data_IF_052599308678
#
_entry.id   IF_052599308678
#
_cell.length_a   1.000
_cell.length_b   1.000
_cell.length_c   1.000
_cell.angle_alpha   90.00
_cell.angle_beta   90.00
_cell.angle_gamma   90.00
#
_symmetry.space_group_name_H-M   'P 1'
#
loop_
_entity.id
_entity.type
_entity.pdbx_description
1 polymer ?
#
# COMPACT_ATOMS: atom_id res chain seq x y z
N UNK A 1 -21.25 -17.35 -2.72
CA UNK A 1 -21.20 -16.82 -3.80
C UNK A 1 -19.99 -16.06 -3.45
N UNK A 2 -19.16 -16.50 -4.06
CA UNK A 2 -18.45 -14.97 -4.41
C UNK A 2 -18.88 -14.00 -5.43
N UNK A 3 -19.12 -12.82 -4.91
CA UNK A 3 -19.35 -11.57 -5.48
C UNK A 3 -18.36 -11.60 -6.51
N UNK A 4 -18.18 -11.91 -8.20
CA UNK A 4 -17.65 -11.57 -9.13
C UNK A 4 -17.48 -9.59 -9.35
N UNK A 5 -16.68 -9.10 -8.18
CA UNK A 5 -15.91 -7.77 -8.31
C UNK A 5 -15.10 -7.62 -9.48
N UNK A 6 -15.30 -6.66 -10.97
CA UNK A 6 -14.20 -6.13 -11.36
C UNK A 6 -12.94 -5.98 -10.65
N UNK A 7 -11.97 -5.96 -10.98
CA UNK A 7 -10.47 -6.09 -10.47
C UNK A 7 -10.42 -4.62 -10.88
N UNK A 8 -10.42 -3.78 -9.91
CA UNK A 8 -9.64 -1.95 -10.06
C UNK A 8 -9.42 -1.77 -11.52
N UNK A 9 -9.56 -0.81 -12.27
CA UNK A 9 -8.56 -0.26 -13.37
C UNK A 9 -7.90 0.88 -12.75
N UNK A 10 -7.24 1.02 -13.92
CA UNK A 10 -5.67 1.76 -13.44
C UNK A 10 -4.76 1.30 -13.14
N UNK A 11 -4.53 -0.18 -12.66
CA UNK A 11 -3.50 -0.69 -11.83
C UNK A 11 -2.85 -1.84 -13.05
N UNK A 12 -1.58 -2.50 -12.87
CA UNK A 12 -1.04 -3.18 -14.36
C UNK A 12 -1.40 -4.17 -14.41
N UNK A 13 -1.20 -5.03 -15.24
CA UNK A 13 -1.58 -6.30 -15.99
C UNK A 13 -1.02 -7.06 -14.70
N UNK A 14 0.13 -6.92 -14.03
CA UNK A 14 1.02 -7.37 -13.02
C UNK A 14 -0.03 -7.65 -11.62
N UNK A 15 -0.20 -6.38 -11.25
CA UNK A 15 -1.26 -6.25 -9.82
C UNK A 15 -2.73 -6.54 -9.89
N UNK A 16 -3.45 -6.45 -11.73
CA UNK A 16 -4.98 -6.90 -12.05
C UNK A 16 -4.27 -8.84 -11.75
N UNK A 17 -3.38 -9.52 -12.06
CA UNK A 17 -2.68 -10.95 -11.61
C UNK A 17 -2.98 -10.91 -10.44
N UNK A 18 -2.33 -10.33 -9.44
CA UNK A 18 -1.93 -10.51 -8.22
C UNK A 18 -2.92 -10.49 -7.38
N UNK A 19 -4.18 -9.61 -7.80
CA UNK A 19 -5.50 -9.63 -7.20
C UNK A 19 -6.17 -10.71 -8.08
N UNK A 20 -6.45 -11.11 -8.82
CA UNK A 20 -7.14 -12.14 -9.21
C UNK A 20 -6.78 -13.48 -9.06
N UNK A 21 -5.62 -14.06 -9.17
CA UNK A 21 -4.69 -15.36 -8.38
C UNK A 21 -4.67 -15.58 -6.78
N UNK A 22 -4.65 -14.53 -5.84
CA UNK A 22 -4.10 -14.42 -4.62
C UNK A 22 -4.73 -13.41 -3.63
N UNK A 23 -5.60 -12.43 -3.86
CA UNK A 23 -6.70 -11.92 -3.56
C UNK A 23 -8.21 -12.24 -3.49
N UNK A 24 -8.99 -11.52 -2.62
CA UNK A 24 -10.77 -12.85 -2.52
C UNK A 24 -11.40 -11.32 -1.72
N UNK A 25 -12.42 -11.46 -2.39
CA UNK A 25 -13.09 -10.25 -2.27
C UNK A 25 -13.92 -10.70 -0.60
N UNK A 26 -14.17 -9.93 0.09
CA UNK A 26 -15.30 -10.09 1.88
C UNK A 26 -16.51 -9.28 1.53
N UNK A 27 -17.18 -9.05 2.32
CA UNK A 27 -18.15 -8.43 2.49
C UNK A 27 -17.70 -6.76 2.56
N UNK A 28 -18.59 -6.19 1.53
CA UNK A 28 -18.19 -4.67 1.76
C UNK A 28 -19.25 -4.31 2.93
N UNK A 29 -18.30 -2.70 3.58
CA UNK A 29 -19.15 -2.40 4.21
C UNK A 29 -20.59 -1.04 3.76
N UNK A 30 -21.47 -1.24 3.96
CA UNK A 30 -22.80 -0.56 3.78
C UNK A 30 -22.28 0.73 4.59
N UNK A 31 -21.19 1.89 3.79
CA UNK A 31 -20.66 2.98 4.23
C UNK A 31 -22.34 4.30 4.09
N UNK A 32 -22.91 3.88 3.13
CA UNK A 32 -24.37 5.04 3.47
C UNK A 32 -25.28 4.53 4.54
N UNK A 33 -25.25 3.72 5.04
CA UNK A 33 -26.22 3.42 6.13
C UNK A 33 -25.67 4.20 7.78
N UNK A 34 -24.21 4.87 7.44
CA UNK A 34 -23.22 5.74 8.79
C UNK A 34 -23.61 7.11 8.15
N UNK A 35 -23.86 7.01 6.91
CA UNK A 35 -24.08 8.75 6.35
C UNK A 35 -25.08 9.98 7.26
N UNK A 36 -26.11 9.65 7.58
CA UNK A 36 -26.80 10.22 8.52
C UNK A 36 -26.62 10.69 10.13
N UNK A 37 -26.01 9.63 10.47
CA UNK A 37 -25.11 9.43 12.14
C UNK A 37 -23.51 10.43 12.05
N UNK A 38 -22.66 10.03 10.37
CA UNK A 38 -21.32 11.06 10.33
C UNK A 38 -21.74 12.69 10.61
N UNK A 39 -22.92 12.87 9.73
CA UNK A 39 -23.01 14.61 9.69
C UNK A 39 -23.72 14.84 10.82
N UNK A 40 -24.51 14.04 11.24
CA UNK A 40 -24.46 14.61 12.49
C UNK A 40 -23.73 15.04 13.73
N UNK A 41 -22.45 14.07 13.67
CA UNK A 41 -21.54 14.18 14.13
C UNK A 41 -20.08 15.10 14.02
N UNK A 42 -20.67 16.41 12.79
CA UNK A 42 -20.12 17.41 11.86
C UNK A 42 -19.06 16.60 10.87
N UNK A 43 -19.03 15.78 10.25
CA UNK A 43 -18.04 15.23 9.58
C UNK A 43 -18.57 15.87 8.25
N UNK A 44 -17.88 16.84 7.34
CA UNK A 44 -18.22 17.05 5.88
C UNK A 44 -18.54 15.81 4.91
N UNK A 45 -19.94 16.29 3.96
CA UNK A 45 -20.13 15.50 3.36
C UNK A 45 -19.19 15.02 2.29
N UNK A 46 -18.02 15.61 2.10
CA UNK A 46 -16.94 15.28 0.77
C UNK A 46 -16.07 14.62 1.57
N UNK A 47 -16.44 14.69 2.35
CA UNK A 47 -15.16 13.24 3.58
C UNK A 47 -15.73 12.01 3.99
N UNK A 48 -17.27 11.64 4.11
CA UNK A 48 -18.06 11.27 3.49
C UNK A 48 -18.05 10.40 2.21
N UNK A 49 -18.00 11.13 1.07
CA UNK A 49 -17.79 10.70 -0.26
C UNK A 49 -16.88 9.79 -0.62
N UNK A 50 -15.78 10.70 -0.18
CA UNK A 50 -14.24 10.18 -0.47
C UNK A 50 -13.98 8.57 0.46
N UNK A 51 -14.90 8.13 1.48
CA UNK A 51 -14.88 7.00 1.91
C UNK A 51 -15.69 5.96 1.28
N UNK A 52 -16.71 6.54 0.84
CA UNK A 52 -17.26 6.01 -0.36
C UNK A 52 -16.89 5.30 -1.45
N UNK A 53 -16.05 6.56 -2.24
CA UNK A 53 -15.75 6.01 -3.24
C UNK A 53 -14.53 4.72 -2.96
N UNK A 54 -13.90 4.92 -2.01
CA UNK A 54 -12.77 4.03 -1.86
C UNK A 54 -13.53 2.44 -1.50
N UNK A 55 -14.34 2.62 -0.66
CA UNK A 55 -14.94 1.41 -0.15
C UNK A 55 -15.89 0.77 -1.76
N UNK A 56 -16.06 1.67 -2.61
CA UNK A 56 -16.42 1.32 -3.71
C UNK A 56 -15.20 0.98 -4.63
N UNK A 57 -14.25 1.10 -4.62
CA UNK A 57 -13.64 0.19 -5.71
C UNK A 57 -12.43 -0.91 -4.85
N UNK A 58 -12.04 -0.38 -3.86
CA UNK A 58 -11.14 -1.69 -2.56
C UNK A 58 -11.90 -2.14 -1.81
N UNK A 59 -13.12 -1.39 -1.46
CA UNK A 59 -13.93 -2.28 -0.01
C UNK A 59 -13.85 -3.63 0.21
N UNK A 60 -13.69 -4.47 0.94
CA UNK A 60 -13.54 -5.98 1.07
C UNK A 60 -12.50 -6.68 0.41
N UNK A 61 -11.25 -6.00 -0.32
CA UNK A 61 -10.74 -6.80 -0.84
C UNK A 61 -9.47 -7.35 0.37
N UNK A 62 -9.10 -8.29 0.33
CA UNK A 62 -8.25 -9.28 0.66
C UNK A 62 -7.15 -9.63 -0.21
N UNK A 63 -5.81 -9.17 0.74
CA UNK A 63 -4.88 -9.69 -0.04
C UNK A 63 -3.91 -10.32 1.15
N UNK A 64 -2.58 -11.06 0.21
CA UNK A 64 -2.00 -11.60 0.76
C UNK A 64 -0.79 -10.54 1.89
N UNK A 65 -0.13 -11.15 2.96
CA UNK A 65 0.45 -9.91 3.27
C UNK A 65 1.58 -9.30 2.67
N UNK A 66 2.04 -8.32 3.42
CA UNK A 66 3.05 -7.27 2.63
C UNK A 66 4.26 -8.42 3.07
N UNK A 67 5.39 -8.40 2.83
CA UNK A 67 6.80 -8.53 3.15
C UNK A 67 7.07 -7.71 4.42
N UNK A 68 6.59 -6.52 4.71
CA UNK A 68 6.55 -5.30 6.20
C UNK A 68 5.45 -4.95 6.30
N UNK A 69 5.30 -4.55 7.42
CA UNK A 69 4.45 -3.78 7.89
C UNK A 69 3.47 -4.36 8.74
N UNK A 70 4.45 -5.44 9.23
CA UNK A 70 3.57 -6.99 10.03
C UNK A 70 2.43 -7.58 9.11
N UNK A 71 2.68 -7.40 7.65
CA UNK A 71 1.26 -8.19 6.48
C UNK A 71 0.88 -6.81 5.86
N UNK A 72 0.62 -5.84 6.98
CA UNK A 72 -0.51 -4.92 5.98
C UNK A 72 -1.87 -5.08 6.55
N UNK A 73 -2.66 -4.48 6.29
CA UNK A 73 -4.14 -4.89 6.18
C UNK A 73 -4.58 -5.78 5.37
N UNK A 74 -5.58 -6.72 6.48
CA UNK A 74 -6.10 -7.46 6.31
C UNK A 74 -7.13 -7.84 5.31
N UNK A 75 -7.65 -6.71 5.25
CA UNK A 75 -9.26 -6.45 4.21
C UNK A 75 -9.35 -4.83 4.70
N UNK A 76 -9.27 -4.69 2.82
CA UNK A 76 -9.48 -3.53 2.56
C UNK A 76 -10.77 -2.60 3.01
N UNK A 77 -11.04 -1.49 3.63
CA UNK A 77 -12.24 -1.01 4.19
C UNK A 77 -12.07 -0.17 4.95
N UNK A 78 -13.10 1.28 4.56
CA UNK A 78 -12.82 2.24 4.83
C UNK A 78 -13.51 2.35 6.26
N UNK A 79 -13.52 3.09 7.21
CA UNK A 79 -13.88 3.62 8.01
C UNK A 79 -14.09 5.10 8.56
N UNK A 80 -14.94 5.50 9.61
CA UNK A 80 -15.03 6.83 10.06
C UNK A 80 -14.08 7.78 9.63
N UNK A 81 -14.56 9.14 9.01
CA UNK A 81 -13.30 10.20 8.35
C UNK A 81 -13.24 10.77 10.29
N UNK A 82 -11.77 11.08 10.49
CA UNK A 82 -10.89 11.75 11.58
C UNK A 82 -10.10 12.62 11.05
N UNK A 83 -9.84 13.44 11.86
CA UNK A 83 -8.90 14.57 12.04
C UNK A 83 -9.66 15.87 11.98
N UNK A 84 -8.68 17.16 12.07
CA UNK A 84 -8.82 18.69 11.95
C UNK A 84 -9.01 18.63 10.62
N UNK A 85 -10.05 19.50 9.52
CA UNK A 85 -9.85 20.49 8.63
C UNK A 85 -8.05 21.06 8.47
N UNK A 86 -7.35 20.94 7.11
CA UNK A 86 -7.98 20.01 6.37
C UNK A 86 -7.42 18.29 6.46
N UNK A 87 -6.50 18.22 7.40
CA UNK A 87 -6.30 16.93 7.66
C UNK A 87 -6.56 15.25 7.90
N UNK A 88 -8.17 15.51 7.19
CA UNK A 88 -9.21 14.61 6.84
C UNK A 88 -8.87 13.18 6.48
N UNK A 89 -8.30 12.61 7.44
CA UNK A 89 -8.22 10.88 7.17
C UNK A 89 -8.87 9.84 7.76
N UNK A 90 -8.66 8.16 6.94
CA UNK A 90 -9.56 7.73 7.63
C UNK A 90 -8.94 6.03 7.63
N UNK A 91 -9.28 5.43 8.48
CA UNK A 91 -8.63 4.11 7.98
C UNK A 91 -9.14 3.32 7.31
N UNK A 92 -8.02 2.61 6.31
CA UNK A 92 -7.82 2.26 5.51
C UNK A 92 -8.67 0.28 5.15
N UNK A 93 -8.42 -0.25 6.75
CA UNK A 93 -8.82 -1.38 7.07
C UNK A 93 -8.21 -2.24 8.00
N UNK A 94 -8.88 -3.17 8.20
CA UNK A 94 -8.49 -4.00 9.33
C UNK A 94 -6.91 -4.63 9.59
N UNK A 95 -6.14 -3.91 10.69
CA UNK A 95 -4.96 -4.58 10.87
C UNK A 95 -4.86 -6.41 10.74
N UNK A 96 -3.34 -6.61 10.32
CA UNK A 96 -3.50 -8.37 10.77
C UNK A 96 -3.11 -8.46 12.41
N UNK A 97 -2.52 -7.93 13.26
CA UNK A 97 -1.51 -7.38 14.00
C UNK A 97 -2.12 -6.35 14.93
N UNK A 98 -1.75 -6.72 15.91
CA UNK A 98 -2.02 -4.99 17.27
C UNK A 98 -0.43 -4.54 16.94
N UNK A 99 -0.60 -3.23 16.28
CA UNK A 99 0.64 -2.60 15.85
C UNK A 99 0.11 -1.07 16.53
N UNK A 100 1.57 -0.19 17.17
CA UNK A 100 1.43 0.92 17.05
C UNK A 100 0.62 2.32 16.35
N UNK A 101 1.03 1.58 14.99
CA UNK A 101 0.02 2.42 14.37
C UNK A 101 -1.24 1.93 12.92
N UNK A 102 -1.82 2.68 13.01
CA UNK A 102 -3.26 2.81 12.02
C UNK A 102 -2.68 2.64 9.93
N UNK A 103 -3.52 1.92 9.72
CA UNK A 103 -3.09 2.21 7.66
C UNK A 103 -4.34 3.07 7.68
N UNK A 104 -3.85 4.35 6.68
CA UNK A 104 -4.90 5.31 7.17
C UNK A 104 -5.04 5.57 5.35
N UNK A 105 -6.04 6.07 4.77
CA UNK A 105 -5.94 7.13 3.38
C UNK A 105 -5.81 8.60 3.65
N UNK A 106 -4.69 9.14 3.79
CA UNK A 106 -4.52 10.53 3.96
C UNK A 106 -5.77 11.44 2.73
N UNK A 107 -5.75 12.73 3.46
CA UNK A 107 -6.35 13.83 2.59
C UNK A 107 -6.37 14.01 1.28
N UNK A 108 -5.68 13.34 0.55
CA UNK A 108 -5.14 13.40 -1.02
C UNK A 108 -5.48 11.89 -1.76
N UNK A 109 -5.72 11.32 -0.80
CA UNK A 109 -5.78 9.70 -1.29
C UNK A 109 -4.85 8.58 -1.17
N UNK A 110 -3.84 9.25 -0.44
CA UNK A 110 -2.58 8.98 -0.24
C UNK A 110 -2.85 7.69 0.64
N UNK A 111 -2.32 6.50 0.24
CA UNK A 111 -2.21 5.46 1.41
C UNK A 111 -1.20 5.23 2.50
N UNK A 112 -0.76 5.43 3.95
CA UNK A 112 0.16 5.16 4.66
C UNK A 112 0.07 5.13 6.31
N UNK A 113 0.66 5.56 7.03
CA UNK A 113 0.56 5.18 8.32
C UNK A 113 0.08 6.45 9.25
N UNK A 114 -0.52 6.08 10.21
CA UNK A 114 -0.35 7.52 11.09
C UNK A 114 -0.33 6.88 12.91
N UNK A 115 0.09 7.65 13.74
CA UNK A 115 0.58 7.20 14.83
C UNK A 115 0.53 8.38 15.90
N UNK A 116 -0.26 9.28 15.45
CA UNK A 116 -0.15 10.78 16.07
C UNK A 116 0.92 11.56 14.94
N UNK A 117 1.44 11.04 13.80
CA UNK A 117 2.26 11.97 13.16
C UNK A 117 1.92 10.87 11.63
N UNK A 118 1.57 11.99 11.09
CA UNK A 118 0.93 10.98 9.21
C UNK A 118 2.16 10.92 8.39
N UNK A 119 2.25 9.61 8.07
CA UNK A 119 3.80 8.80 6.83
C UNK A 119 2.88 8.78 5.60
N UNK A 120 2.84 9.11 4.63
CA UNK A 120 2.23 8.61 3.35
C UNK A 120 3.62 7.68 2.83
N UNK A 121 3.21 6.01 2.61
CA UNK A 121 4.10 5.58 2.25
C UNK A 121 3.36 5.39 0.27
N UNK A 122 2.53 5.41 -0.16
CA UNK A 122 2.09 5.65 -1.58
C UNK A 122 1.50 6.64 -1.62
N UNK A 123 1.40 7.53 -2.86
CA UNK A 123 0.73 8.48 -3.61
C UNK A 123 -0.88 7.76 -3.59
N UNK A 124 -1.10 6.45 -4.08
CA UNK A 124 -2.67 5.85 -3.72
C UNK A 124 -2.83 4.47 -3.42
N UNK A 125 -3.50 3.96 -3.13
CA UNK A 125 -3.99 2.54 -2.62
C UNK A 125 -3.63 1.62 -3.93
N UNK A 126 -3.63 2.44 -5.22
CA UNK A 126 -3.56 1.95 -6.26
C UNK A 126 -1.56 1.22 -6.67
N UNK A 127 -1.15 2.29 -5.80
CA UNK A 127 0.58 2.11 -6.14
C UNK A 127 0.96 1.22 -4.57
N UNK A 128 0.04 1.18 -3.47
CA UNK A 128 0.58 0.02 -2.58
C UNK A 128 0.21 -1.51 -3.08
N UNK A 129 -0.76 -1.29 -4.02
CA UNK A 129 -1.42 -3.13 -4.14
C UNK A 129 -0.30 -3.49 -5.43
N UNK A 130 0.16 -2.47 -6.54
CA UNK A 130 1.25 -2.39 -7.42
C UNK A 130 2.99 -2.95 -6.34
N UNK A 131 3.00 -2.32 -5.24
CA UNK A 131 4.55 -2.85 -4.70
C UNK A 131 3.96 -4.12 -3.65
N UNK A 132 3.04 -4.50 -3.57
CA UNK A 132 2.73 -5.68 -3.18
C UNK A 132 3.02 -6.68 -4.47
N UNK A 133 2.15 -6.26 -5.08
CA UNK A 133 2.31 -7.15 -6.56
C UNK A 133 3.82 -7.24 -6.87
N UNK A 134 4.68 -6.17 -7.30
CA UNK A 134 5.79 -6.61 -7.47
C UNK A 134 6.58 -6.97 -6.28
N UNK A 135 6.50 -7.25 -5.56
CA UNK A 135 7.65 -7.47 -4.33
C UNK A 135 6.67 -9.13 -4.28
N UNK A 136 5.77 -9.62 -5.19
CA UNK A 136 5.40 -11.43 -4.93
C UNK A 136 5.81 -12.23 -6.52
N UNK A 137 5.80 -10.76 -7.54
CA UNK A 137 6.61 -10.95 -8.55
C UNK A 137 8.15 -11.37 -8.56
N UNK A 138 8.71 -10.09 -7.99
CA UNK A 138 10.42 -10.24 -7.97
C UNK A 138 10.34 -11.32 -6.75
N UNK A 139 10.21 -11.74 -5.77
CA UNK A 139 10.36 -12.77 -5.17
C UNK A 139 10.35 -14.10 -5.49
N UNK A 140 9.48 -14.22 -7.03
CA UNK A 140 9.46 -15.21 -7.59
C UNK A 140 10.24 -15.80 -8.34
N UNK A 141 11.11 -14.68 -9.02
CA UNK A 141 12.00 -15.02 -10.09
C UNK A 141 13.55 -14.51 -9.74
N UNK A 142 13.76 -13.96 -8.36
CA UNK A 142 15.10 -13.92 -8.14
C UNK A 142 15.78 -14.90 -7.86
N UNK A 143 16.81 -14.69 -8.03
CA UNK A 143 17.90 -16.04 -7.78
C UNK A 143 18.45 -15.50 -6.36
N UNK A 144 18.39 -14.45 -5.43
CA UNK A 144 18.72 -14.22 -4.69
C UNK A 144 18.18 -13.42 -3.89
N UNK A 145 18.16 -12.65 -2.44
CA UNK A 145 17.02 -11.86 -2.04
C UNK A 145 18.08 -11.78 -0.64
N UNK A 146 18.34 -10.33 -0.83
CA UNK A 146 19.12 -9.80 0.44
C UNK A 146 18.19 -9.36 0.88
N UNK A 147 17.94 -8.77 2.28
CA UNK A 147 17.80 -7.32 3.14
C UNK A 147 18.56 -6.63 4.08
N UNK A 148 18.74 -5.15 3.47
CA UNK A 148 19.27 -4.53 4.93
C UNK A 148 18.62 -3.51 5.63
N UNK A 149 19.72 -3.39 6.71
CA UNK A 149 18.30 -2.28 7.84
C UNK A 149 19.40 -1.54 8.41
N UNK A 150 18.79 -0.34 8.91
CA UNK A 150 19.20 1.16 9.25
C UNK A 150 19.99 1.82 8.28
N UNK A 151 21.34 2.23 8.78
CA UNK A 151 22.10 3.17 7.97
C UNK A 151 22.59 2.24 6.96
N UNK A 152 22.95 1.46 6.72
CA UNK A 152 22.81 0.47 5.53
C UNK A 152 21.95 0.78 3.85
N UNK A 153 21.01 1.18 4.55
CA UNK A 153 20.12 1.39 3.44
C UNK A 153 20.26 2.80 3.07
N UNK A 154 20.97 3.78 3.91
CA UNK A 154 21.22 4.98 3.33
C UNK A 154 22.27 4.75 2.46
N UNK A 155 22.94 4.01 2.46
CA UNK A 155 24.20 3.94 1.93
C UNK A 155 23.97 3.07 0.46
N UNK A 156 22.83 2.93 -0.07
CA UNK A 156 22.68 2.39 -0.74
C UNK A 156 22.88 3.53 -2.36
N UNK A 157 23.72 3.14 -3.69
CA UNK A 157 23.63 3.89 -4.32
C UNK A 157 23.15 4.02 -5.28
N UNK A 158 22.22 4.81 -5.46
CA UNK A 158 20.80 4.32 -6.77
C UNK A 158 21.09 5.20 -7.77
N UNK A 159 22.09 6.00 -7.81
CA UNK A 159 22.08 6.81 -9.46
C UNK A 159 21.81 5.63 -10.66
N UNK A 160 22.46 4.56 -10.66
CA UNK A 160 22.12 3.65 -11.93
C UNK A 160 20.84 3.02 -11.98
N UNK A 161 19.99 3.14 -11.22
CA UNK A 161 18.50 2.72 -10.78
C UNK A 161 17.76 3.75 -11.58
N UNK A 162 16.22 3.19 -12.22
CA UNK A 162 15.32 3.67 -12.72
C UNK A 162 13.79 3.62 -11.59
N UNK A 163 13.62 4.71 -11.07
CA UNK A 163 12.51 4.59 -10.08
C UNK A 163 11.25 3.82 -10.95
N UNK A 164 10.11 3.05 -9.81
CA UNK A 164 9.31 2.06 -10.98
C UNK A 164 7.91 3.31 -10.54
N UNK A 165 7.66 4.02 -11.39
CA UNK A 165 6.49 4.75 -11.06
C UNK A 165 5.10 4.66 -10.61
N UNK A 166 5.02 3.00 -11.21
CA UNK A 166 3.50 2.62 -10.88
C UNK A 166 3.05 2.43 -9.64
N UNK A 167 4.45 2.38 -8.56
CA UNK A 167 4.32 1.40 -6.92
C UNK A 167 3.67 3.37 -6.24
N UNK A 168 3.90 4.54 -7.60
CA UNK A 168 3.70 5.67 -6.88
C UNK A 168 4.27 6.28 -5.73
N UNK A 169 5.61 5.37 -5.40
CA UNK A 169 6.64 5.60 -3.98
C UNK A 169 6.44 6.94 -3.64
N UNK A 170 6.34 7.12 -1.80
CA UNK A 170 6.49 8.32 -1.09
C UNK A 170 8.29 8.08 0.07
N UNK A 171 7.14 7.40 0.96
CA UNK A 171 8.10 7.35 1.98
C UNK A 171 9.08 5.70 1.63
N UNK A 172 8.01 4.91 1.30
CA UNK A 172 8.12 3.60 0.30
C UNK A 172 8.67 3.87 -1.19
N UNK A 173 9.57 3.44 -1.47
CA UNK A 173 10.15 3.82 -3.01
C UNK A 173 10.46 2.06 -4.00
N UNK A 174 10.51 1.98 -4.97
CA UNK A 174 11.32 0.59 -5.84
C UNK A 174 12.26 1.14 -7.03
N UNK A 175 12.86 0.92 -7.01
CA UNK A 175 13.65 0.94 -8.25
C UNK A 175 14.23 -0.27 -8.98
N UNK A 176 14.49 -0.35 -10.07
CA UNK A 176 14.94 -1.07 -11.41
C UNK A 176 16.13 -0.89 -11.79
N UNK A 177 17.26 -1.86 -11.48
CA UNK A 177 18.31 -2.49 -12.46
C UNK A 177 18.30 -2.85 -13.47
N UNK A 178 19.71 -3.22 -13.56
CA UNK A 178 20.02 -3.68 -15.19
C UNK A 178 19.93 -5.82 -15.14
N UNK A 179 19.46 -6.18 -13.61
CA UNK A 179 19.04 -7.78 -13.36
C UNK A 179 18.91 -7.40 -11.71
N UNK A 180 18.11 -6.36 -11.04
CA UNK A 180 17.84 -6.54 -9.92
C UNK A 180 16.62 -5.15 -9.82
N UNK A 181 15.40 -5.58 -8.70
CA UNK A 181 14.66 -4.55 -7.98
C UNK A 181 15.08 -3.97 -6.74
N UNK A 182 14.73 -3.11 -6.20
CA UNK A 182 15.12 -2.80 -4.98
C UNK A 182 14.21 -2.07 -4.28
N UNK A 183 13.14 -2.58 -3.35
CA UNK A 183 12.67 -2.11 -2.44
C UNK A 183 12.94 -1.55 -1.15
N UNK A 184 12.24 -0.39 -0.83
CA UNK A 184 12.82 0.36 -0.10
C UNK A 184 11.91 0.77 1.31
N UNK A 185 11.82 0.61 2.34
CA UNK A 185 10.85 0.89 3.39
C UNK A 185 11.30 1.83 4.04
N UNK A 186 10.80 3.16 4.46
CA UNK A 186 10.92 3.82 5.67
C UNK A 186 9.82 4.56 6.31
N UNK A 187 8.34 4.19 5.93
CA UNK A 187 7.49 4.14 6.45
C UNK A 187 7.67 3.97 8.12
N UNK A 188 8.16 3.03 8.37
CA UNK A 188 7.53 2.63 9.59
C UNK A 188 8.88 3.44 10.81
N UNK A 189 10.18 3.23 10.03
CA UNK A 189 11.19 4.16 10.40
C UNK A 189 10.53 5.78 10.88
N UNK A 190 10.26 6.41 10.12
CA UNK A 190 9.31 7.59 10.02
C UNK A 190 8.19 8.03 10.87
N UNK A 191 7.62 7.43 10.95
CA UNK A 191 6.01 6.98 11.95
C UNK A 191 6.35 6.63 13.39
N UNK A 192 7.91 6.24 13.78
CA UNK A 192 7.71 5.44 15.13
C UNK A 192 9.39 6.34 15.38
N UNK A 193 9.92 7.50 14.71
CA UNK A 193 10.83 7.89 14.65
C UNK A 193 12.06 6.77 15.25
N UNK A 194 12.36 5.38 14.38
CA UNK A 194 12.83 4.95 14.80
C UNK A 194 13.90 4.46 13.42
N UNK A 195 14.69 5.03 13.28
CA UNK A 195 16.02 5.08 12.02
C UNK A 195 16.26 3.42 11.32
N UNK A 196 16.50 2.85 13.18
CA UNK A 196 17.39 1.47 12.48
C UNK A 196 16.21 0.20 12.15
N UNK A 197 14.48 0.98 11.74
CA UNK A 197 13.54 0.15 11.36
C UNK A 197 13.65 0.56 9.65
N UNK A 198 14.25 0.90 9.18
CA UNK A 198 14.88 1.21 7.85
C UNK A 198 15.01 0.06 7.25
N UNK A 199 14.20 -0.33 5.96
CA UNK A 199 14.58 -1.94 5.30
C UNK A 199 14.74 -1.10 3.96
N UNK A 200 15.31 -2.14 3.64
CA UNK A 200 15.75 -2.49 1.80
C UNK A 200 15.68 -3.60 1.90
N UNK A 201 15.03 -4.19 0.93
CA UNK A 201 14.97 -5.79 0.48
C UNK A 201 15.45 -5.94 -1.35
N UNK A 202 16.85 -6.57 -2.01
CA UNK A 202 17.37 -6.26 -3.25
C UNK A 202 16.70 -7.85 -3.34
N UNK A 203 16.05 -7.64 -4.44
CA UNK A 203 16.02 -8.59 -5.43
C UNK A 203 17.37 -8.49 -6.53
N UNK A 204 17.96 -10.04 -6.50
CA UNK A 204 18.72 -9.59 -7.94
C UNK A 204 18.79 -10.98 -8.87
N UNK A 205 19.57 -11.17 -9.63
CA UNK A 205 19.33 -12.51 -10.80
C UNK A 205 18.58 -12.51 -11.31
N UNK A 206 17.59 -10.96 -12.05
CA UNK A 206 16.32 -11.31 -12.35
C UNK A 206 16.85 -10.91 -14.24
N UNK A 207 15.97 -11.41 -14.96
CA UNK A 207 15.73 -11.36 -15.88
C UNK A 207 14.61 -10.44 -16.36
N UNK A 208 14.73 -9.94 -17.88
CA UNK A 208 13.68 -8.80 -18.22
C UNK A 208 12.32 -9.25 -17.57
N UNK A 209 11.74 -10.90 -17.79
CA UNK A 209 10.67 -11.14 -17.34
C UNK A 209 10.45 -10.93 -15.77
N UNK A 210 11.33 -11.00 -15.08
CA UNK A 210 11.34 -10.83 -13.54
C UNK A 210 11.76 -9.49 -12.71
N UNK A 211 12.24 -8.51 -14.10
CA UNK A 211 12.39 -7.04 -13.72
C UNK A 211 11.16 -6.34 -14.45
N UNK A 212 10.37 -7.02 -15.66
CA UNK A 212 9.05 -6.02 -16.00
C UNK A 212 7.86 -6.90 -15.71
N UNK A 213 7.87 -8.17 -15.95
CA UNK A 213 6.45 -8.83 -15.81
C UNK A 213 6.21 -8.89 -16.65
N UNK A 214 4.40 -8.59 -16.23
CA UNK A 214 3.30 -8.29 -16.89
C UNK A 214 3.24 -6.63 -17.40
N UNK A 215 4.34 -6.09 -17.18
CA UNK A 215 4.27 -4.39 -17.13
C UNK A 215 3.63 -3.41 -18.40
N UNK A 216 3.37 -5.00 -19.42
CA UNK A 216 2.79 -4.10 -21.10
C UNK A 216 1.51 -4.68 -21.54
#
# INVERSE_FOLDING_TARGET
MAIDRGIPEGITRRAKYFIGSHGYWMGRADIEQHRARWVKHGIPENQIDRVFAYEAVWGGLALPPSPHYDGGPRTLSGDVPEGPAPDWHFEAGLQRTALPYSFVIGPSGEFGLHAGDWVPLHATVAGWVEALALAAHARSCARTTMTLTGDAVDDLELDRFEAVPEVAGLADTWWRGADSLIAIYRGEAEVMNAPQCRTATIYAGLDEWGLRGLDT
#
